data_IF_198680617416
#
_entry.id   IF_198680617416
#
_cell.length_a   1.000
_cell.length_b   1.000
_cell.length_c   1.000
_cell.angle_alpha   90.00
_cell.angle_beta   90.00
_cell.angle_gamma   90.00
#
_symmetry.space_group_name_H-M   'P 1'
#
loop_
_entity.id
_entity.type
_entity.pdbx_description
1 polymer ?
#
# COMPACT_ATOMS: atom_id res chain seq x y z
N UNK A 1 26.69 10.50 -0.47
CA UNK A 1 25.87 8.87 -0.42
C UNK A 1 25.86 8.04 1.16
N UNK A 2 26.35 8.58 1.80
CA UNK A 2 25.79 8.81 3.47
C UNK A 2 24.77 9.28 4.54
N UNK A 3 24.01 9.89 3.76
CA UNK A 3 22.87 10.76 4.30
C UNK A 3 21.33 9.64 3.76
N UNK A 4 21.54 8.61 2.86
CA UNK A 4 20.36 7.94 3.04
C UNK A 4 19.89 6.59 3.95
N UNK A 5 21.18 6.55 5.01
CA UNK A 5 21.00 5.22 5.55
C UNK A 5 20.30 5.66 7.02
N UNK A 6 20.05 6.75 7.35
CA UNK A 6 19.35 7.01 8.56
C UNK A 6 17.79 6.71 8.46
N UNK A 7 17.17 6.71 6.93
CA UNK A 7 15.70 6.95 6.79
C UNK A 7 14.89 5.60 6.68
N UNK A 8 16.20 4.85 6.10
CA UNK A 8 16.03 2.97 6.93
C UNK A 8 15.68 2.71 7.75
N UNK A 9 16.73 2.97 8.47
CA UNK A 9 16.35 2.11 10.32
C UNK A 9 14.75 3.00 10.97
N UNK A 10 14.00 3.72 10.35
CA UNK A 10 12.73 3.86 10.95
C UNK A 10 12.02 2.95 11.03
N UNK A 11 11.93 2.46 9.67
CA UNK A 11 11.13 1.15 9.62
C UNK A 11 11.53 -0.47 9.73
N UNK A 12 12.25 -0.77 10.36
CA UNK A 12 12.85 -1.65 10.58
C UNK A 12 12.56 -2.68 11.57
N UNK A 13 10.87 -2.17 12.09
CA UNK A 13 10.52 -3.08 12.87
C UNK A 13 9.61 -4.37 12.37
N UNK A 14 9.35 -4.37 10.70
CA UNK A 14 8.41 -5.45 10.32
C UNK A 14 9.60 -5.82 9.41
N UNK A 15 10.34 -7.19 9.35
CA UNK A 15 11.07 -7.79 8.49
C UNK A 15 10.36 -8.06 6.74
N UNK A 16 10.69 -6.50 6.10
CA UNK A 16 10.76 -7.07 4.85
C UNK A 16 12.01 -7.67 4.36
N UNK A 17 11.70 -9.02 3.86
CA UNK A 17 13.02 -9.54 3.67
C UNK A 17 13.39 -8.88 2.31
N UNK A 18 14.04 -7.97 2.06
CA UNK A 18 14.75 -7.33 1.64
C UNK A 18 16.01 -7.88 1.66
N UNK A 19 16.91 -8.42 0.81
CA UNK A 19 18.40 -9.37 0.70
C UNK A 19 19.12 -7.87 1.44
N UNK A 20 19.55 -8.10 2.77
CA UNK A 20 20.29 -7.47 3.06
C UNK A 20 21.62 -8.56 2.76
N UNK A 21 23.09 -8.12 2.18
CA UNK A 21 24.05 -8.81 2.14
C UNK A 21 24.96 -7.37 2.16
N UNK A 22 25.61 -8.10 3.21
CA UNK A 22 26.84 -7.05 3.75
C UNK A 22 26.87 -5.84 4.63
N UNK A 23 25.66 -5.79 4.97
CA UNK A 23 24.86 -4.85 5.84
C UNK A 23 24.38 -3.81 4.76
N UNK A 24 24.23 -3.88 3.18
CA UNK A 24 23.76 -3.15 2.15
C UNK A 24 22.44 -3.91 1.62
N UNK A 25 21.08 -2.52 1.06
CA UNK A 25 20.28 -2.96 0.67
C UNK A 25 20.56 -3.54 -1.00
N UNK A 26 20.32 -4.69 -0.80
CA UNK A 26 20.66 -5.50 -2.50
C UNK A 26 18.77 -5.39 -3.37
N UNK A 27 18.80 -4.52 -3.92
CA UNK A 27 17.79 -4.57 -5.27
C UNK A 27 18.30 -5.84 -5.99
N UNK A 28 17.06 -6.68 -5.94
CA UNK A 28 17.32 -7.41 -6.99
C UNK A 28 15.85 -7.67 -8.41
N UNK A 29 16.53 -6.80 -9.03
CA UNK A 29 15.35 -6.58 -10.53
C UNK A 29 16.76 -6.97 -11.57
N UNK A 30 15.61 -6.54 -13.12
CA UNK A 30 15.75 -6.97 -14.22
C UNK A 30 17.35 -5.72 -14.39
N UNK A 31 18.25 -6.00 -15.45
CA UNK A 31 19.27 -5.27 -15.49
C UNK A 31 18.68 -4.06 -16.75
N UNK A 32 19.36 -2.79 -16.55
CA UNK A 32 18.78 -1.81 -17.18
C UNK A 32 18.88 -1.34 -18.56
N UNK A 33 19.46 -2.48 -19.44
CA UNK A 33 19.25 -2.77 -20.87
C UNK A 33 18.52 -3.85 -21.30
N UNK A 34 17.92 -4.70 -20.19
CA UNK A 34 16.26 -5.51 -20.49
C UNK A 34 15.36 -5.11 -21.06
N UNK A 35 15.41 -5.83 -22.37
CA UNK A 35 13.89 -5.12 -22.97
C UNK A 35 12.71 -5.42 -22.48
N UNK A 36 12.59 -6.49 -21.46
CA UNK A 36 11.07 -6.88 -20.87
C UNK A 36 10.76 -6.08 -19.48
N UNK A 37 12.27 -5.19 -19.05
CA UNK A 37 11.52 -4.23 -17.99
C UNK A 37 10.76 -3.19 -18.03
N UNK A 38 10.03 -2.96 -16.78
CA UNK A 38 9.15 -1.65 -16.91
C UNK A 38 10.32 -0.51 -16.99
N UNK A 39 9.90 0.45 -17.62
CA UNK A 39 10.58 1.83 -17.95
C UNK A 39 10.05 3.03 -17.30
N UNK A 40 8.39 2.55 -16.82
CA UNK A 40 7.61 3.79 -16.74
C UNK A 40 6.87 3.97 -15.66
N UNK A 41 6.24 4.54 -15.00
CA UNK A 41 5.25 4.15 -13.76
C UNK A 41 3.75 3.77 -14.82
N UNK A 42 3.95 4.98 -15.92
CA UNK A 42 2.66 4.36 -16.48
C UNK A 42 2.62 2.98 -17.15
N UNK A 43 3.77 2.27 -17.20
CA UNK A 43 4.00 1.28 -17.64
C UNK A 43 3.59 -0.08 -16.70
N UNK A 44 4.08 0.74 -15.37
CA UNK A 44 3.88 -0.10 -14.42
C UNK A 44 2.33 -0.08 -13.92
N UNK A 45 1.43 0.89 -13.90
CA UNK A 45 0.10 1.16 -13.87
C UNK A 45 -0.18 0.17 -15.09
N UNK A 46 -0.23 -0.19 -16.15
CA UNK A 46 -0.77 -0.75 -16.90
C UNK A 46 -0.43 -2.17 -16.82
N UNK A 47 0.26 -2.69 -16.25
CA UNK A 47 0.95 -4.24 -15.85
C UNK A 47 -0.26 -4.30 -14.60
N UNK A 48 -0.20 -3.75 -13.35
CA UNK A 48 -1.24 -4.30 -12.35
C UNK A 48 -2.12 -4.02 -12.98
N UNK A 49 -3.02 -3.51 -13.93
CA UNK A 49 -4.54 -3.38 -14.41
C UNK A 49 -4.52 -5.13 -14.63
N UNK A 50 -3.48 -5.46 -15.60
CA UNK A 50 -3.48 -6.66 -16.10
C UNK A 50 -3.85 -7.99 -14.99
N UNK A 51 -2.39 -7.50 -14.14
CA UNK A 51 -2.41 -8.65 -13.09
C UNK A 51 -3.61 -8.65 -11.64
N UNK A 52 -3.68 -7.53 -11.44
CA UNK A 52 -4.83 -6.95 -10.68
C UNK A 52 -3.81 -6.76 -9.11
N UNK A 53 -3.07 -7.68 -8.59
CA UNK A 53 -2.07 -7.01 -7.65
C UNK A 53 -0.77 -7.21 -7.57
N UNK A 54 0.14 -6.27 -7.09
CA UNK A 54 1.85 -5.76 -7.08
C UNK A 54 1.98 -5.77 -5.82
N UNK A 55 2.19 -6.61 -5.34
CA UNK A 55 3.93 -6.05 -4.00
C UNK A 55 5.07 -4.90 -4.97
N UNK A 56 5.45 -4.05 -3.36
CA UNK A 56 6.54 -3.50 -4.41
C UNK A 56 8.01 -4.25 -4.13
N UNK A 57 8.25 -5.11 -3.07
CA UNK A 57 9.21 -5.52 -2.97
C UNK A 57 9.01 -7.08 -2.95
N UNK A 58 10.06 -7.84 -3.90
CA UNK A 58 10.16 -9.27 -3.55
C UNK A 58 9.48 -9.76 -2.41
N UNK A 59 8.91 -10.99 -2.77
CA UNK A 59 8.61 -12.01 -1.60
C UNK A 59 8.66 -13.16 -1.90
N UNK A 60 7.57 -14.14 -1.25
CA UNK A 60 7.87 -15.60 -1.65
C UNK A 60 7.05 -16.55 -2.87
N UNK A 61 6.55 -15.08 -3.39
CA UNK A 61 6.16 -15.48 -5.03
C UNK A 61 6.95 -14.89 -5.36
N UNK A 62 7.92 -15.73 -6.72
CA UNK A 62 8.83 -15.54 -7.73
C UNK A 62 8.02 -14.59 -8.72
N UNK A 63 8.46 -13.68 -9.37
CA UNK A 63 8.04 -12.73 -10.10
C UNK A 63 6.47 -11.68 -9.54
N UNK A 64 6.63 -12.12 -8.40
CA UNK A 64 5.39 -11.32 -7.82
C UNK A 64 5.89 -10.09 -6.83
N UNK A 65 6.70 -9.28 -7.90
CA UNK A 65 6.93 -7.71 -6.97
C UNK A 65 7.32 -7.00 -7.96
N UNK A 66 6.70 -5.42 -8.08
CA UNK A 66 8.01 -4.36 -8.79
C UNK A 66 9.38 -4.63 -8.93
N UNK A 67 9.85 -4.86 -7.67
CA UNK A 67 10.93 -4.79 -8.11
C UNK A 67 11.62 -5.88 -8.92
N UNK A 68 11.00 -7.09 -9.43
CA UNK A 68 11.56 -7.81 -9.87
C UNK A 68 11.24 -7.62 -11.34
N UNK A 69 10.31 -6.49 -11.67
CA UNK A 69 10.20 -6.57 -13.16
C UNK A 69 10.48 -5.17 -13.30
N UNK A 70 11.28 -4.17 -12.56
CA UNK A 70 12.19 -2.89 -12.84
C UNK A 70 13.66 -3.12 -12.87
N UNK A 71 14.74 -2.17 -13.36
CA UNK A 71 15.88 -1.94 -12.76
C UNK A 71 16.41 -2.02 -11.84
N UNK A 72 17.32 -2.90 -11.04
CA UNK A 72 18.07 -2.56 -9.43
C UNK A 72 18.84 -1.11 -9.45
N UNK A 73 19.23 -1.14 -10.78
CA UNK A 73 20.20 0.38 -10.92
C UNK A 73 19.03 1.79 -10.90
N UNK A 74 18.12 1.92 -10.78
CA UNK A 74 17.13 3.16 -10.75
C UNK A 74 16.71 3.46 -9.38
N UNK A 75 16.67 1.92 -8.73
CA UNK A 75 16.00 2.30 -7.59
C UNK A 75 16.99 3.36 -6.61
N UNK A 76 16.15 4.01 -5.94
CA UNK A 76 16.73 5.14 -5.26
C UNK A 76 18.07 5.91 -5.96
N UNK A 77 17.83 6.28 -7.26
CA UNK A 77 18.73 6.96 -8.18
C UNK A 77 17.99 8.56 -7.77
N UNK A 78 16.89 8.82 -6.82
CA UNK A 78 16.24 10.13 -7.52
C UNK A 78 15.75 11.13 -9.04
N UNK A 79 15.88 9.90 -10.19
CA UNK A 79 15.59 10.15 -11.41
C UNK A 79 14.23 9.97 -10.96
N UNK A 80 12.95 10.63 -11.14
CA UNK A 80 11.87 10.69 -11.30
C UNK A 80 11.06 9.97 -12.20
N UNK A 81 11.90 10.03 -13.66
CA UNK A 81 11.75 9.31 -14.73
C UNK A 81 11.86 8.19 -14.80
N UNK A 82 12.98 7.28 -13.84
CA UNK A 82 13.33 5.86 -13.95
C UNK A 82 13.56 5.24 -12.88
N UNK A 83 13.13 6.10 -11.26
CA UNK A 83 13.12 5.24 -10.29
C UNK A 83 11.99 4.59 -10.10
N UNK A 84 11.75 3.57 -9.73
CA UNK A 84 10.21 3.02 -9.36
C UNK A 84 10.34 3.08 -7.71
N UNK A 85 10.76 3.75 -6.52
CA UNK A 85 10.57 4.38 -5.56
C UNK A 85 9.98 5.73 -5.46
N UNK A 86 10.42 6.25 -6.52
CA UNK A 86 9.41 7.64 -6.93
C UNK A 86 8.01 7.93 -7.49
N UNK A 87 8.24 6.18 -8.90
CA UNK A 87 6.72 6.13 -9.05
C UNK A 87 5.77 5.78 -8.65
N UNK A 88 5.75 5.29 -7.18
CA UNK A 88 5.10 5.13 -6.45
C UNK A 88 4.04 6.32 -5.78
N UNK A 89 4.79 7.46 -5.78
CA UNK A 89 4.03 8.65 -5.35
C UNK A 89 3.08 9.15 -6.62
N UNK A 90 3.28 8.86 -7.87
CA UNK A 90 3.02 9.11 -9.54
C UNK A 90 1.68 8.46 -9.45
N UNK A 91 1.80 6.87 -9.52
CA UNK A 91 0.43 5.91 -9.08
C UNK A 91 -0.38 6.06 -8.28
N UNK A 92 0.05 6.68 -6.70
CA UNK A 92 -0.67 6.68 -6.15
C UNK A 92 -1.35 8.18 -5.91
N UNK A 93 -0.69 9.00 -6.48
CA UNK A 93 -1.18 10.38 -7.13
C UNK A 93 -2.46 10.01 -8.15
N UNK A 94 -2.38 9.81 -9.05
CA UNK A 94 -3.42 9.47 -10.76
C UNK A 94 -4.75 8.72 -9.90
N UNK A 95 -4.54 8.09 -8.64
CA UNK A 95 -5.42 7.74 -8.44
C UNK A 95 -6.22 6.80 -8.98
N UNK A 96 -5.80 5.72 -10.42
CA UNK A 96 -6.16 4.92 -11.12
C UNK A 96 -5.85 3.20 -10.60
N UNK A 97 -4.84 3.13 -9.53
CA UNK A 97 -4.36 2.24 -8.46
C UNK A 97 -4.10 2.39 -6.87
N UNK A 98 -4.97 1.63 -6.00
CA UNK A 98 -4.75 1.58 -4.45
C UNK A 98 -3.32 1.31 -4.31
N UNK A 99 -2.46 2.22 -3.31
CA UNK A 99 -0.91 2.03 -2.69
C UNK A 99 -1.09 1.88 -1.68
N UNK A 100 -0.66 1.16 -0.52
CA UNK A 100 -0.59 0.94 0.27
C UNK A 100 0.23 0.05 1.05
N UNK A 101 0.28 -0.33 2.31
CA UNK A 101 -0.14 -1.97 3.42
C UNK A 101 -0.46 -2.74 2.86
N UNK A 102 -1.24 -3.48 1.76
CA UNK A 102 -1.97 -4.45 1.88
C UNK A 102 -1.35 -5.90 1.86
N UNK A 103 -0.13 -6.10 1.40
CA UNK A 103 0.58 -7.62 1.25
C UNK A 103 1.38 -7.98 2.94
N UNK A 104 0.93 -8.44 3.69
CA UNK A 104 1.19 -8.53 5.05
C UNK A 104 2.21 -7.67 6.19
N UNK A 105 1.37 -6.22 5.68
CA UNK A 105 2.12 -4.62 6.12
C UNK A 105 2.69 -4.15 5.63
N UNK A 106 3.01 -5.30 4.01
CA UNK A 106 4.03 -4.19 3.42
C UNK A 106 3.68 -3.51 1.84
N UNK A 107 4.16 -2.87 1.85
CA UNK A 107 3.90 -1.49 0.20
C UNK A 107 3.52 -2.29 -0.80
N UNK A 108 2.49 -1.88 -1.61
CA UNK A 108 2.25 -2.92 -2.84
C UNK A 108 1.00 -2.30 -3.46
N UNK A 109 0.19 -2.73 -4.90
CA UNK A 109 -0.44 -1.69 -5.57
C UNK A 109 -1.37 -3.03 -5.25
N UNK A 110 -3.03 -2.38 -5.72
CA UNK A 110 -4.03 -3.55 -6.42
C UNK A 110 -5.15 -2.33 -7.14
N UNK A 111 -5.03 -3.06 -8.09
CA UNK A 111 -5.50 -2.28 -8.74
C UNK A 111 -7.53 -2.01 -9.01
N UNK A 112 -7.71 -1.08 -9.59
CA UNK A 112 -8.90 -0.34 -9.22
C UNK A 112 -10.25 -1.46 -9.51
N UNK A 113 -9.99 -2.28 -10.74
CA UNK A 113 -10.71 -3.40 -11.09
C UNK A 113 -11.19 -4.43 -10.04
N UNK A 114 -9.77 -4.86 -9.18
CA UNK A 114 -10.07 -5.29 -8.30
C UNK A 114 -9.76 -5.17 -6.61
N UNK A 115 -10.04 -3.98 -6.42
CA UNK A 115 -10.22 -3.48 -5.32
C UNK A 115 -11.77 -3.53 -4.31
N UNK A 116 -12.61 -3.62 -5.48
CA UNK A 116 -14.08 -4.19 -4.51
C UNK A 116 -14.02 -5.56 -4.06
N UNK A 117 -13.57 -6.39 -4.16
CA UNK A 117 -13.25 -7.60 -4.40
C UNK A 117 -12.46 -7.89 -2.92
N UNK A 118 -11.39 -7.06 -3.37
CA UNK A 118 -10.16 -7.31 -1.86
C UNK A 118 -10.61 -5.85 -1.42
N UNK A 119 -11.82 -5.61 -1.24
CA UNK A 119 -12.15 -4.79 -0.01
C UNK A 119 -13.55 -6.01 1.05
N UNK A 120 -14.15 -6.60 -0.38
CA UNK A 120 -15.21 -7.26 0.65
C UNK A 120 -14.44 -8.31 1.31
N UNK A 121 -13.57 -8.94 0.42
CA UNK A 121 -12.88 -10.00 1.71
C UNK A 121 -11.90 -9.51 2.75
N UNK A 122 -11.52 -8.33 2.92
CA UNK A 122 -10.65 -7.51 3.72
C UNK A 122 -11.84 -7.41 5.24
N UNK A 123 -12.57 -6.28 4.69
CA UNK A 123 -13.75 -6.30 5.56
C UNK A 123 -15.00 -6.95 5.73
N UNK A 124 -15.31 -8.49 5.57
CA UNK A 124 -15.87 -9.17 5.68
C UNK A 124 -17.15 -8.92 5.56
N UNK A 125 -17.39 -8.22 4.12
CA UNK A 125 -18.79 -7.45 3.70
C UNK A 125 -19.14 -6.45 4.40
N UNK A 126 -18.64 -5.79 5.73
CA UNK A 126 -18.81 -4.71 6.34
C UNK A 126 -18.26 -3.73 5.86
N UNK A 127 -19.05 -2.33 5.80
CA UNK A 127 -18.56 -0.96 5.59
C UNK A 127 -18.05 -0.69 7.19
N UNK A 128 -17.19 0.23 7.12
CA UNK A 128 -16.94 0.36 8.66
C UNK A 128 -17.38 0.70 9.68
N UNK A 129 -18.37 1.53 9.21
CA UNK A 129 -19.56 1.84 10.59
C UNK A 129 -20.34 0.81 10.83
N UNK A 130 -20.73 -0.19 9.96
CA UNK A 130 -21.46 -1.25 10.23
C UNK A 130 -20.63 -2.41 11.31
N UNK A 131 -19.38 -2.47 11.02
CA UNK A 131 -18.78 -3.20 12.07
C UNK A 131 -17.97 -2.57 13.23
N UNK A 132 -18.28 -0.74 13.08
CA UNK A 132 -17.84 -0.86 14.44
C UNK A 132 -19.45 -0.66 15.43
N UNK A 133 -20.28 -0.51 14.69
CA UNK A 133 -21.69 -1.09 15.72
C UNK A 133 -21.67 -2.42 15.88
N UNK A 134 -21.32 -3.47 15.33
CA UNK A 134 -21.19 -4.97 15.80
C UNK A 134 -20.21 -4.86 16.85
N UNK A 135 -19.53 -3.92 17.07
CA UNK A 135 -17.94 -3.70 18.22
C UNK A 135 -16.63 -4.85 17.60
N UNK A 136 -16.62 -4.76 16.45
CA UNK A 136 -15.50 -5.47 15.71
C UNK A 136 -14.58 -4.65 15.50
N UNK A 137 -14.79 -3.49 15.80
CA UNK A 137 -13.16 -2.58 15.50
C UNK A 137 -12.66 -1.68 16.60
N UNK A 138 -11.85 -1.52 17.31
CA UNK A 138 -11.10 -0.95 18.18
C UNK A 138 -11.33 0.65 18.52
N UNK A 139 -11.57 1.25 19.08
CA UNK A 139 -11.93 2.32 19.64
C UNK A 139 -10.54 3.44 18.68
N UNK A 140 -9.34 3.11 18.69
CA UNK A 140 -8.07 3.87 18.04
C UNK A 140 -8.27 3.90 16.49
N UNK A 141 -8.85 2.59 16.04
CA UNK A 141 -9.38 2.76 14.47
C UNK A 141 -10.47 3.10 14.29
N UNK A 142 -11.44 3.52 14.84
CA UNK A 142 -12.34 4.35 15.20
C UNK A 142 -11.94 6.05 15.07
N UNK A 143 -11.12 6.48 15.99
CA UNK A 143 -10.90 7.82 15.78
C UNK A 143 -10.14 8.62 14.63
N UNK A 144 -9.40 7.10 14.27
CA UNK A 144 -8.71 7.04 12.92
C UNK A 144 -9.65 7.91 11.74
N UNK A 145 -10.45 6.86 11.51
CA UNK A 145 -11.92 6.51 10.49
C UNK A 145 -12.60 8.04 10.65
N UNK A 146 -12.97 8.57 11.90
CA UNK A 146 -14.21 9.44 12.00
C UNK A 146 -13.47 10.61 11.37
N UNK A 147 -11.85 10.79 11.15
CA UNK A 147 -11.19 12.00 10.59
C UNK A 147 -11.15 12.22 9.11
N UNK A 148 -12.22 11.12 8.40
CA UNK A 148 -12.35 11.18 6.88
C UNK A 148 -13.96 11.36 6.81
N UNK A 149 -14.49 11.48 7.93
CA UNK A 149 -16.35 12.11 7.73
C UNK A 149 -16.42 13.40 7.78
N UNK A 150 -15.10 14.23 7.95
CA UNK A 150 -14.78 15.58 7.72
C UNK A 150 -14.04 16.31 6.45
N UNK A 151 -13.04 15.23 6.00
CA UNK A 151 -12.45 15.34 5.31
C UNK A 151 -11.95 14.21 3.94
N UNK A 152 -11.72 14.32 2.67
CA UNK A 152 -11.41 13.37 1.72
C UNK A 152 -9.79 12.93 1.90
N UNK A 153 -8.92 13.93 2.25
CA UNK A 153 -7.88 13.58 2.29
C UNK A 153 -7.13 14.00 3.89
N UNK A 154 -5.61 13.33 4.48
CA UNK A 154 -5.41 13.98 5.29
C UNK A 154 -3.32 13.67 5.42
N UNK A 155 -2.90 14.38 6.08
CA UNK A 155 -1.40 14.43 5.71
C UNK A 155 -1.33 13.43 7.34
N UNK A 156 -0.13 12.03 7.00
CA UNK A 156 -0.05 11.22 8.12
C UNK A 156 -0.12 12.10 9.46
N UNK A 157 0.52 13.26 9.81
CA UNK A 157 0.83 14.01 10.69
C UNK A 157 -0.27 15.06 10.96
N UNK A 158 -0.80 15.09 10.51
CA UNK A 158 -2.20 15.99 10.63
C UNK A 158 -3.52 14.71 11.90
N UNK A 159 -3.27 13.66 10.68
CA UNK A 159 -4.33 12.42 10.80
C UNK A 159 -4.26 11.82 12.55
N UNK A 160 -2.70 11.78 12.60
CA UNK A 160 -2.26 11.50 13.97
C UNK A 160 -2.50 11.96 15.03
N UNK A 161 -2.66 13.69 14.85
CA UNK A 161 -3.11 14.54 15.81
C UNK A 161 -4.56 14.80 16.36
N UNK A 162 -4.95 14.67 14.96
CA UNK A 162 -6.57 14.61 15.12
C UNK A 162 -7.09 13.80 15.62
N UNK A 163 -6.30 12.46 15.66
CA UNK A 163 -7.32 11.06 16.05
C UNK A 163 -6.73 11.16 17.63
N UNK A 164 -6.37 11.68 18.21
CA UNK A 164 -5.53 11.72 19.89
C UNK A 164 -4.49 11.07 19.93
N UNK A 165 -3.57 10.58 18.73
CA UNK A 165 -2.38 9.98 18.96
C UNK A 165 -1.14 10.77 19.29
N UNK A 166 -0.55 10.81 20.86
CA UNK A 166 0.96 11.51 20.62
C UNK A 166 1.00 11.35 22.70
N UNK A 167 1.35 12.50 22.89
CA UNK A 167 2.09 12.74 24.32
C UNK A 167 0.63 12.46 25.50
N UNK A 168 0.37 11.54 26.40
CA UNK A 168 -0.60 11.17 27.05
C UNK A 168 -2.17 10.71 26.27
N UNK A 169 -2.09 10.63 24.80
CA UNK A 169 -2.90 10.11 23.94
C UNK A 169 -2.96 8.92 23.89
N UNK A 170 -3.34 8.20 22.51
CA UNK A 170 -3.50 7.27 21.81
C UNK A 170 -2.26 6.51 21.72
N UNK A 171 -1.89 5.80 21.18
CA UNK A 171 -0.21 5.16 21.06
C UNK A 171 -0.66 4.48 20.06
N UNK A 172 0.47 3.59 19.02
CA UNK A 172 0.92 2.74 18.20
C UNK A 172 -0.21 3.38 16.85
N UNK A 173 0.03 4.95 16.39
CA UNK A 173 -0.21 4.94 15.31
C UNK A 173 -0.63 4.31 13.85
N UNK A 174 1.19 4.10 14.00
CA UNK A 174 1.95 3.24 12.52
C UNK A 174 1.35 2.06 12.43
N UNK A 175 1.04 1.28 13.21
CA UNK A 175 0.40 -0.20 13.69
C UNK A 175 -1.62 0.34 13.06
N UNK A 176 -1.68 1.19 13.83
CA UNK A 176 -3.21 1.45 13.74
C UNK A 176 -3.23 1.49 11.90
N UNK A 177 -2.80 2.48 11.47
CA UNK A 177 -2.64 3.00 10.45
C UNK A 177 -2.54 2.44 9.18
N UNK A 178 -1.49 0.89 9.26
CA UNK A 178 -0.98 -0.17 8.47
C UNK A 178 -2.42 -0.75 8.70
N UNK A 179 -3.04 -1.17 10.05
CA UNK A 179 -4.38 -2.63 10.15
C UNK A 179 -5.18 -1.54 9.29
N UNK A 180 -5.98 -0.69 9.46
CA UNK A 180 -6.65 -0.39 8.34
C UNK A 180 -6.55 -0.16 6.86
N UNK A 181 -4.88 0.31 6.32
CA UNK A 181 -4.55 -0.24 5.30
C UNK A 181 -4.93 -2.00 4.79
N UNK A 182 -4.43 -2.51 5.79
CA UNK A 182 -4.48 -4.13 5.04
C UNK A 182 -6.23 -4.34 5.57
N UNK A 183 -6.94 -3.77 6.13
CA UNK A 183 -8.17 -4.20 6.01
C UNK A 183 -9.03 -3.51 5.14
N UNK A 184 -8.35 -2.78 3.62
CA UNK A 184 -8.94 -2.26 2.64
C UNK A 184 -9.57 -0.80 3.04
N UNK A 185 -9.65 0.22 4.26
CA UNK A 185 -10.43 1.25 4.63
C UNK A 185 -9.76 2.32 4.45
N UNK A 186 -7.90 2.13 4.29
CA UNK A 186 -7.33 3.56 4.48
C UNK A 186 -6.36 2.85 2.92
N UNK A 187 -6.21 4.05 2.30
CA UNK A 187 -4.79 4.19 1.36
C UNK A 187 -4.09 5.53 1.38
N UNK A 188 -2.81 5.15 0.60
CA UNK A 188 -2.37 6.39 0.56
C UNK A 188 -2.51 6.94 -0.82
N UNK A 189 -2.66 8.36 -0.98
CA UNK A 189 -3.14 9.20 -1.83
C UNK A 189 -2.04 9.35 -2.39
N UNK A 190 -1.02 10.11 -2.10
CA UNK A 190 0.19 10.86 -2.47
C UNK A 190 1.08 10.78 -1.45
N UNK A 191 2.57 11.70 -1.58
CA UNK A 191 3.60 11.90 -0.83
C UNK A 191 3.66 13.32 -1.38
N UNK A 192 3.14 14.12 -0.15
CA UNK A 192 3.70 15.74 -0.27
C UNK A 192 4.57 16.00 0.64
N UNK A 193 5.54 16.92 0.40
CA UNK A 193 6.36 17.65 1.61
C UNK A 193 5.68 19.17 2.33
N UNK A 194 5.83 19.32 3.46
CA UNK A 194 5.54 20.23 4.26
C UNK A 194 6.30 21.20 3.61
N UNK A 195 4.90 22.70 3.91
CA UNK A 195 5.02 23.82 3.52
C UNK A 195 5.45 25.03 4.62
N UNK A 196 6.44 25.47 4.65
CA UNK A 196 7.01 26.54 5.82
C UNK A 196 6.05 27.96 5.44
N UNK A 197 6.28 28.72 6.69
CA UNK A 197 5.51 30.03 6.48
C UNK A 197 5.44 30.55 5.37
N UNK A 198 6.24 30.79 4.41
CA UNK A 198 6.65 31.19 2.92
C UNK A 198 6.01 30.61 1.88
N UNK A 199 5.44 29.21 1.83
CA UNK A 199 5.31 28.05 0.75
C UNK A 199 5.93 27.80 0.19
N UNK A 200 7.09 27.32 0.90
CA UNK A 200 8.01 26.75 0.32
C UNK A 200 7.93 25.12 1.01
N UNK A 201 8.28 23.95 0.22
CA UNK A 201 8.37 22.86 0.25
C UNK A 201 9.62 22.29 1.43
N UNK A 202 9.92 22.07 2.23
CA UNK A 202 10.98 21.29 3.25
C UNK A 202 10.41 20.15 3.73
N UNK A 203 11.60 19.34 4.06
CA UNK A 203 11.64 18.07 4.81
C UNK A 203 11.49 17.05 3.59
N UNK A 204 11.24 15.85 3.89
CA UNK A 204 10.59 14.58 3.37
C UNK A 204 9.23 14.59 3.23
N UNK A 205 9.16 13.95 1.96
CA UNK A 205 7.73 13.95 1.36
C UNK A 205 6.74 13.01 2.67
N UNK A 206 5.46 13.21 2.74
CA UNK A 206 4.67 12.62 3.77
C UNK A 206 3.35 12.00 3.38
N UNK A 207 3.34 10.93 3.87
CA UNK A 207 2.05 10.26 3.62
C UNK A 207 0.90 10.88 3.46
N UNK A 208 -0.14 10.88 2.54
CA UNK A 208 -1.25 11.58 2.83
C UNK A 208 -2.58 10.21 2.63
N UNK A 209 -3.13 10.07 3.60
CA UNK A 209 -4.08 9.54 3.47
C UNK A 209 -5.64 9.69 2.95
N UNK A 210 -6.37 8.71 2.21
CA UNK A 210 -7.47 8.92 1.98
C UNK A 210 -8.10 7.45 2.21
N UNK A 211 -9.61 7.61 2.19
CA UNK A 211 -10.71 6.45 2.48
C UNK A 211 -11.07 5.74 0.58
N UNK A 212 -10.15 4.91 0.04
CA UNK A 212 -11.25 4.43 -1.06
C UNK A 212 -12.31 4.69 -1.55
N UNK A 213 -13.59 5.11 -0.55
CA UNK A 213 -14.64 5.52 -0.67
C UNK A 213 -14.27 7.03 -1.05
N UNK A 214 -13.69 8.02 -0.78
CA UNK A 214 -13.56 9.12 -1.29
C UNK A 214 -12.45 9.52 -2.47
N UNK A 215 -12.24 8.10 -3.10
CA UNK A 215 -11.53 8.20 -4.19
C UNK A 215 -12.08 7.77 -5.42
N UNK A 216 -13.11 6.54 -5.32
CA UNK A 216 -14.17 6.17 -5.96
C UNK A 216 -15.26 6.35 -5.79
N UNK A 217 -15.73 6.45 -4.64
CA UNK A 217 -17.12 6.23 -4.20
C UNK A 217 -17.80 4.85 -3.52
N UNK A 218 -18.42 5.38 -2.79
CA UNK A 218 -18.45 4.54 -1.92
C UNK A 218 -19.64 2.93 -3.29
N UNK A 219 -20.75 2.92 -3.62
CA UNK A 219 -21.27 1.82 -4.28
C UNK A 219 -20.14 1.38 -5.32
N UNK A 220 -19.36 2.21 -5.83
CA UNK A 220 -17.98 1.41 -6.43
C UNK A 220 -16.87 0.15 -5.25
N UNK A 221 -16.71 0.66 -4.49
CA UNK A 221 -16.21 -0.27 -3.39
C UNK A 221 -17.26 -1.15 -2.53
N UNK A 222 -18.47 -0.91 -2.28
CA UNK A 222 -19.28 -2.14 -1.96
C UNK A 222 -19.86 -2.71 -3.02
N UNK A 223 -19.72 -2.72 -4.50
CA UNK A 223 -20.12 -3.31 -5.69
C UNK A 223 -19.97 -5.03 -5.23
N UNK A 224 -18.85 -5.26 -4.56
CA UNK A 224 -18.88 -6.53 -4.30
C UNK A 224 -18.97 -7.49 -2.70
N UNK A 225 -19.65 -6.16 -2.19
CA UNK A 225 -20.43 -6.89 -0.81
C UNK A 225 -21.64 -8.02 -1.39
N UNK A 226 -22.28 -7.89 -2.30
CA UNK A 226 -22.93 -9.19 -2.22
C UNK A 226 -22.93 -10.27 -2.61
N UNK A 227 -21.52 -11.11 -2.86
CA UNK A 227 -20.81 -11.73 -2.64
C UNK A 227 -19.94 -12.37 -1.06
N UNK A 228 -20.03 -13.70 -1.14
CA UNK A 228 -19.81 -14.14 0.23
C UNK A 228 -18.04 -13.89 -0.25
N UNK A 229 -17.28 -13.07 1.29
CA UNK A 229 -16.19 -12.64 1.76
C UNK A 229 -14.95 -14.21 1.16
N UNK A 230 -15.28 -15.12 1.33
CA UNK A 230 -14.58 -16.60 1.12
C UNK A 230 -14.10 -16.42 -0.48
N UNK A 231 -15.42 -16.33 -1.14
CA UNK A 231 -15.22 -16.34 -2.70
C UNK A 231 -14.71 -15.07 -3.23
N UNK A 232 -14.66 -13.98 -2.82
CA UNK A 232 -13.92 -12.66 -3.06
C UNK A 232 -12.39 -13.24 -2.94
N UNK A 233 -11.90 -13.73 -2.03
CA UNK A 233 -10.92 -14.76 -1.49
C UNK A 233 -10.25 -15.40 -2.70
N UNK A 234 -10.91 -16.34 -2.95
CA UNK A 234 -10.79 -17.28 -3.82
C UNK A 234 -10.37 -16.81 -4.96
N UNK A 235 -11.44 -16.02 -5.66
CA UNK A 235 -11.12 -14.95 -6.85
C UNK A 235 -9.51 -14.37 -6.66
N UNK A 236 -9.11 -13.73 -5.88
CA UNK A 236 -7.85 -13.23 -5.85
C UNK A 236 -6.94 -14.31 -6.02
N UNK A 237 -7.12 -15.14 -4.65
CA UNK A 237 -5.64 -16.30 -5.41
C UNK A 237 -6.10 -17.11 -7.03
N UNK A 238 -7.11 -17.08 -6.93
CA UNK A 238 -6.90 -17.65 -8.69
C UNK A 238 -6.74 -16.23 -9.26
N UNK A 239 -6.67 -15.20 -9.19
CA UNK A 239 -5.86 -14.29 -10.35
C UNK A 239 -4.58 -14.22 -10.23
N UNK A 240 -3.95 -14.56 -8.98
CA UNK A 240 -2.60 -14.26 -8.86
C UNK A 240 -2.09 -15.68 -9.36
N UNK A 241 -2.40 -16.56 -9.33
CA UNK A 241 -2.02 -17.90 -9.61
C UNK A 241 -1.98 -17.87 -11.01
N UNK A 242 -3.52 -17.19 -11.59
CA UNK A 242 -3.03 -16.90 -13.63
C UNK A 242 -1.89 -16.45 -14.13
N UNK A 243 -1.29 -15.54 -13.26
CA UNK A 243 -0.24 -14.71 -13.57
C UNK A 243 0.85 -15.18 -12.70
N UNK A 244 1.01 -16.05 -12.22
CA UNK A 244 2.28 -16.81 -10.83
C UNK A 244 1.72 -18.13 -10.89
N UNK A 245 1.91 -18.76 -11.69
CA UNK A 245 1.37 -20.00 -11.54
C UNK A 245 2.42 -21.21 -10.68
N UNK A 246 3.54 -20.96 -10.32
CA UNK A 246 4.51 -21.41 -9.38
C UNK A 246 4.11 -20.99 -7.57
N UNK A 247 3.20 -20.19 -7.47
CA UNK A 247 2.38 -19.94 -6.31
C UNK A 247 2.12 -20.81 -5.46
N UNK A 248 2.71 -21.48 -4.41
CA UNK A 248 2.03 -22.35 -3.39
C UNK A 248 0.43 -21.80 -2.49
N UNK A 249 0.16 -22.31 -2.15
CA UNK A 249 -0.69 -21.67 -0.98
C UNK A 249 -0.14 -21.53 0.30
N UNK A 250 0.47 -21.50 0.61
CA UNK A 250 1.39 -21.12 1.77
C UNK A 250 1.81 -19.76 1.03
N UNK A 251 2.95 -19.67 0.78
CA UNK A 251 3.40 -18.46 0.06
C UNK A 251 2.09 -16.86 -0.09
N UNK A 252 0.91 -17.92 -0.97
CA UNK A 252 -0.52 -16.68 -1.18
C UNK A 252 -0.90 -16.21 0.23
N UNK A 253 -1.01 -17.56 1.23
CA UNK A 253 -0.97 -17.29 2.68
C UNK A 253 -0.38 -15.98 3.27
N UNK A 254 0.64 -16.37 3.17
CA UNK A 254 1.96 -15.38 3.36
C UNK A 254 1.80 -13.93 2.94
N UNK A 255 2.02 -13.92 2.12
CA UNK A 255 2.12 -12.43 1.14
C UNK A 255 0.64 -11.97 1.11
N UNK A 256 -0.17 -12.35 0.85
CA UNK A 256 -1.95 -12.03 0.84
C UNK A 256 -2.28 -12.34 2.25
N UNK A 257 -2.15 -12.86 2.93
CA UNK A 257 -2.59 -13.52 4.18
C UNK A 257 -3.02 -11.88 4.80
N UNK A 258 -4.17 -12.43 5.82
CA UNK A 258 -4.15 -11.31 6.75
C UNK A 258 -5.05 -12.31 7.95
N UNK A 259 -4.32 -12.00 9.31
CA UNK A 259 -4.72 -12.47 10.30
C UNK A 259 -5.58 -11.46 11.24
N UNK A 260 -6.66 -11.79 11.36
CA UNK A 260 -7.11 -10.37 11.82
C UNK A 260 -6.87 -10.77 13.51
#
# INVERSE_FOLDING_TARGET
>A
MLMWYNAASAWSKGACIMAIENGEWVMRGLRWDDPYRIRSWQELIHWIDEIGFLPLFRNEIDGFSAEEHTSDRYWWSGDPEQDPWEWRQFIARSGQVAYGKFFGKKAGFISKAWFPQFANWRRDGYDFDSRWDEGLVSLRKKHVMDQFALKDELYAFELKRLAGFGKGGEKNFEGTVTDLQMGGYLLIRDFRQRLNKKGQPYGWPISVYATPEALWGYEYIASAYAEEPAQSKAWIYQQVRKNFPAATEAALHTVLGWNR
#
